data_IF_589934661171
#
_entry.id   IF_589934661171
#
_cell.length_a   1.000
_cell.length_b   1.000
_cell.length_c   1.000
_cell.angle_alpha   90.00
_cell.angle_beta   90.00
_cell.angle_gamma   90.00
#
_symmetry.space_group_name_H-M   'P 1'
#
loop_
_entity.id
_entity.type
_entity.pdbx_description
1 polymer ?
#
# COMPACT_ATOMS: atom_id res chain seq x y z
N UNK A 1 -2.28 2.94 -24.86
CA UNK A 1 -1.60 2.12 -24.57
C UNK A 1 -2.88 0.73 -24.15
N UNK A 2 -2.73 -0.25 -24.91
CA UNK A 2 -3.65 -1.86 -24.01
C UNK A 2 -3.22 -2.05 -23.15
N UNK A 3 -3.91 -1.86 -21.87
CA UNK A 3 -3.62 -2.58 -20.76
C UNK A 3 -3.43 -4.26 -21.18
N UNK A 4 -2.65 -4.37 -20.46
CA UNK A 4 -2.24 -6.18 -20.45
C UNK A 4 -2.97 -6.77 -19.50
N UNK A 5 -3.24 -7.88 -19.49
CA UNK A 5 -3.97 -9.01 -18.74
C UNK A 5 -3.10 -8.43 -16.85
N UNK A 6 -1.81 -8.28 -17.06
CA UNK A 6 -0.77 -8.44 -16.28
C UNK A 6 -0.83 -6.98 -15.47
N UNK A 7 -1.36 -5.55 -16.33
CA UNK A 7 -1.29 -4.36 -15.75
C UNK A 7 -2.82 -4.49 -14.63
N UNK A 8 -3.99 -5.09 -15.35
CA UNK A 8 -5.11 -5.55 -14.37
C UNK A 8 -4.86 -5.99 -13.56
N UNK A 9 -3.88 -7.43 -12.97
CA UNK A 9 -3.51 -8.17 -11.98
C UNK A 9 -3.38 -7.55 -11.12
N UNK A 10 -1.89 -6.64 -12.02
CA UNK A 10 -1.06 -5.69 -10.50
C UNK A 10 -1.80 -4.11 -10.09
N UNK A 11 -3.26 -3.78 -10.93
CA UNK A 11 -3.65 -2.78 -10.44
C UNK A 11 -4.19 -3.31 -9.20
N UNK A 12 -5.14 -4.28 -9.53
CA UNK A 12 -6.07 -5.10 -8.49
C UNK A 12 -5.34 -5.14 -6.92
N UNK A 13 -4.29 -5.60 -7.06
CA UNK A 13 -3.08 -6.37 -5.99
C UNK A 13 -2.52 -4.63 -5.28
N UNK A 14 -2.46 -3.72 -6.04
CA UNK A 14 -1.72 -2.32 -5.31
C UNK A 14 -3.28 -1.54 -4.41
N UNK A 15 -4.52 -1.85 -5.60
CA UNK A 15 -5.76 -1.54 -4.66
C UNK A 15 -6.49 -2.29 -3.75
N UNK A 16 -5.90 -3.40 -3.55
CA UNK A 16 -6.12 -4.33 -2.33
C UNK A 16 -4.86 -4.12 -0.66
N UNK A 17 -3.63 -3.87 -1.56
CA UNK A 17 -2.49 -3.43 -0.75
C UNK A 17 -3.02 -1.68 -0.22
N UNK A 18 -3.24 -0.94 -0.80
CA UNK A 18 -3.71 0.38 -0.48
C UNK A 18 -4.77 0.71 0.79
N UNK A 19 -5.56 -0.31 0.32
CA UNK A 19 -6.97 -0.34 1.45
C UNK A 19 -6.49 -1.43 2.68
N UNK A 20 -5.87 -1.75 2.54
CA UNK A 20 -5.13 -3.33 3.82
C UNK A 20 -4.26 -2.13 4.72
N UNK A 21 -3.18 -1.18 4.20
CA UNK A 21 -2.77 -0.14 4.53
C UNK A 21 -3.52 0.93 5.13
N UNK A 22 -4.61 1.14 5.07
CA UNK A 22 -5.44 2.35 5.25
C UNK A 22 -5.97 1.85 6.52
N UNK A 23 -6.65 0.64 6.05
CA UNK A 23 -7.32 -0.27 7.38
C UNK A 23 -6.46 -0.59 8.78
N UNK A 24 -4.92 -0.91 8.35
CA UNK A 24 -3.92 -0.99 9.48
C UNK A 24 -3.81 0.52 10.31
N UNK A 25 -3.25 1.50 9.22
CA UNK A 25 -3.41 3.24 9.50
C UNK A 25 -4.19 3.45 10.43
N UNK A 26 -5.64 3.10 10.66
CA UNK A 26 -6.56 3.53 11.73
C UNK A 26 -6.79 2.54 12.99
N UNK A 27 -5.45 1.50 13.35
CA UNK A 27 -5.63 1.10 14.43
C UNK A 27 -4.62 1.97 15.36
N UNK A 28 -3.82 2.88 14.46
CA UNK A 28 -2.86 3.94 15.02
C UNK A 28 -3.53 4.83 15.77
N UNK A 29 -2.45 5.41 17.03
CA UNK A 29 -3.33 6.70 17.55
C UNK A 29 -3.67 7.98 17.00
N UNK A 30 -4.20 8.54 17.52
CA UNK A 30 -5.70 9.70 16.82
C UNK A 30 -4.24 10.55 16.14
N UNK A 31 -3.02 11.02 16.77
CA UNK A 31 -1.96 11.66 16.97
C UNK A 31 -1.37 11.30 15.23
N UNK A 32 -1.64 10.12 14.80
CA UNK A 32 -0.41 9.69 13.95
C UNK A 32 -1.39 8.97 12.57
N UNK A 33 -2.75 8.28 12.78
CA UNK A 33 -3.05 8.05 12.03
C UNK A 33 -3.52 8.91 10.26
N UNK A 34 -3.84 9.87 10.83
CA UNK A 34 -3.77 10.56 9.48
C UNK A 34 -2.65 11.20 8.78
N UNK A 35 -1.38 10.88 9.53
CA UNK A 35 -0.66 11.57 8.93
C UNK A 35 -0.17 10.67 7.87
N UNK A 36 -0.17 8.98 8.21
CA UNK A 36 0.44 7.48 7.97
C UNK A 36 -0.90 7.15 6.33
N UNK A 37 -1.91 7.86 6.89
CA UNK A 37 -2.79 7.69 6.04
C UNK A 37 -2.51 8.69 4.64
N UNK A 38 -2.25 9.82 4.91
CA UNK A 38 -1.80 10.71 3.71
C UNK A 38 -0.37 10.21 3.12
N UNK A 39 0.62 9.72 3.86
CA UNK A 39 1.46 8.67 3.18
C UNK A 39 1.05 7.70 2.01
N UNK A 40 0.55 6.99 2.38
CA UNK A 40 -0.08 6.09 1.85
C UNK A 40 -0.99 6.41 0.61
N UNK A 41 -1.57 7.23 1.18
CA UNK A 41 -2.69 7.90 -0.07
C UNK A 41 -1.43 8.59 -1.54
N UNK A 42 -0.43 9.13 -1.01
CA UNK A 42 0.50 9.91 -1.91
C UNK A 42 1.08 8.75 -2.46
N UNK A 43 2.06 8.28 -2.22
CA UNK A 43 2.67 6.79 -2.26
C UNK A 43 1.49 6.13 -2.99
N UNK A 44 0.43 5.81 -3.33
CA UNK A 44 -0.47 5.04 -3.90
C UNK A 44 -0.52 6.04 -5.18
N UNK A 45 -0.52 7.12 -5.38
CA UNK A 45 -0.59 8.16 -6.36
C UNK A 45 0.42 8.47 -7.34
N UNK A 46 1.50 8.26 -6.59
CA UNK A 46 2.60 8.10 -7.26
C UNK A 46 2.43 7.38 -8.35
N UNK A 47 2.46 6.00 -8.01
CA UNK A 47 2.46 5.13 -9.35
C UNK A 47 1.11 4.75 -9.85
N UNK A 48 -0.03 5.82 -9.57
CA UNK A 48 -1.39 5.28 -10.37
C UNK A 48 -1.26 5.44 -12.04
N UNK A 49 -0.45 6.45 -12.42
CA UNK A 49 -0.01 5.89 -13.58
C UNK A 49 1.20 5.33 -14.23
N UNK A 50 1.94 4.92 -13.37
CA UNK A 50 3.25 3.71 -13.99
C UNK A 50 2.54 2.79 -14.61
N UNK A 51 3.17 2.25 -16.21
CA UNK A 51 2.86 1.39 -16.85
C UNK A 51 3.92 0.71 -17.17
N UNK A 52 5.65 0.62 -16.62
CA UNK A 52 6.31 -0.25 -16.16
C UNK A 52 5.93 -1.34 -15.46
N UNK A 53 5.65 -2.44 -15.60
CA UNK A 53 5.49 -3.66 -14.81
C UNK A 53 6.28 -4.13 -14.01
N UNK A 54 7.67 -4.00 -14.17
CA UNK A 54 9.41 -4.27 -13.27
C UNK A 54 8.79 -3.63 -11.97
N UNK A 55 8.90 -2.05 -12.18
CA UNK A 55 8.69 -1.00 -11.36
C UNK A 55 7.14 -1.19 -10.98
N UNK A 56 6.24 -1.32 -11.26
CA UNK A 56 5.00 -1.53 -10.52
C UNK A 56 5.14 -2.76 -9.03
N UNK A 57 5.78 -3.98 -9.99
CA UNK A 57 6.36 -5.28 -9.06
C UNK A 57 6.79 -5.34 -7.94
N UNK A 58 8.33 -4.66 -8.28
CA UNK A 58 9.33 -3.85 -7.11
C UNK A 58 8.38 -3.38 -6.17
N UNK A 59 6.98 -2.17 -6.68
CA UNK A 59 6.56 -1.16 -5.86
C UNK A 59 5.71 -1.89 -4.62
N UNK A 60 4.93 -3.11 -5.41
CA UNK A 60 4.32 -4.07 -4.92
C UNK A 60 5.16 -4.98 -3.78
N UNK A 61 5.90 -5.46 -4.33
CA UNK A 61 7.01 -6.10 -2.74
C UNK A 61 7.16 -5.17 -1.70
N UNK A 62 7.67 -4.17 -1.87
CA UNK A 62 8.06 -3.39 -1.28
C UNK A 62 6.98 -3.40 -0.08
N UNK A 63 5.98 -2.74 -1.00
CA UNK A 63 4.35 -2.03 0.08
C UNK A 63 3.91 -3.06 1.00
N UNK A 64 4.33 -4.38 0.57
CA UNK A 64 3.61 -5.59 1.33
C UNK A 64 4.66 -6.11 2.32
N UNK A 65 5.83 -5.71 2.27
CA UNK A 65 6.88 -5.82 3.19
C UNK A 65 6.35 -4.84 4.20
N UNK A 66 6.17 -4.09 3.59
CA UNK A 66 5.97 -2.65 4.97
C UNK A 66 4.49 -2.77 5.66
N UNK A 67 3.58 -3.35 4.98
CA UNK A 67 2.16 -3.86 5.66
C UNK A 67 2.88 -4.44 6.39
N UNK A 68 3.96 -5.58 6.58
CA UNK A 68 3.71 -6.87 7.40
C UNK A 68 4.23 -5.75 8.82
N UNK A 69 5.64 -4.84 8.27
CA UNK A 69 6.23 -4.36 9.66
C UNK A 69 5.26 -3.73 10.29
N UNK A 70 4.04 -2.92 9.65
CA UNK A 70 3.52 -1.96 9.94
C UNK A 70 2.02 -3.12 11.26
N UNK A 71 1.81 -4.21 10.61
CA UNK A 71 0.83 -5.12 11.40
C UNK A 71 1.46 -5.60 12.13
N UNK A 72 3.32 -5.92 12.25
CA UNK A 72 3.64 -6.37 13.59
C UNK A 72 3.98 -5.46 14.49
N UNK A 73 4.12 -4.29 14.14
CA UNK A 73 4.35 -2.79 15.17
C UNK A 73 2.58 -2.69 15.83
N UNK A 74 1.95 -2.67 14.88
CA UNK A 74 0.56 -2.48 15.39
C UNK A 74 0.35 -3.91 16.32
N UNK A 75 0.16 -5.17 15.56
CA UNK A 75 0.02 -5.94 16.94
C UNK A 75 0.89 -6.42 17.48
N UNK A 76 2.05 -5.74 17.87
CA UNK A 76 2.72 -6.08 19.24
C UNK A 76 2.58 -4.76 20.07
N UNK A 77 1.74 -3.82 20.17
CA UNK A 77 1.03 -2.87 20.59
C UNK A 77 0.37 -2.33 21.45
N UNK A 78 -0.78 -3.50 20.89
CA UNK A 78 -2.21 -3.82 21.14
C UNK A 78 -2.60 -5.09 21.42
N UNK A 79 -1.27 -6.55 21.44
CA UNK A 79 -1.83 -7.37 22.77
C UNK A 79 -0.66 -7.20 23.65
#
# INVERSE_FOLDING_TARGET
MTASLKHFILRSTALKLYRDLCKIACKLPASEYKEVKALIRNEYKRYHDETNLEVLEDALQVGSLQLKKLKDTVGNIYN
#
